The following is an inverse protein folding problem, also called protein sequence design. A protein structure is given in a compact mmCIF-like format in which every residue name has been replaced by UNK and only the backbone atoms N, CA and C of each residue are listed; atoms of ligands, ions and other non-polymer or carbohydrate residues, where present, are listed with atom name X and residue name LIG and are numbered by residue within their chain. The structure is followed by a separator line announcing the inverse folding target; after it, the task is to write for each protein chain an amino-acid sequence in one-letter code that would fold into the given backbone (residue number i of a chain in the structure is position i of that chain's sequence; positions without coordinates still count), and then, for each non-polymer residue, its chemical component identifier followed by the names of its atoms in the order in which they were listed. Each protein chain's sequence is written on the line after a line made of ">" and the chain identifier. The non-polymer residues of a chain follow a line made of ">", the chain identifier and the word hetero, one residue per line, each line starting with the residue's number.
data_IF_881576004296
#
_entry.id   IF_881576004296
#
_cell.length_a   1.000
_cell.length_b   1.000
_cell.length_c   1.000
_cell.angle_alpha   90.00
_cell.angle_beta   90.00
_cell.angle_gamma   90.00
#
_symmetry.space_group_name_H-M   'P 1'
#
loop_
_entity.id
_entity.type
_entity.pdbx_description
1 polymer ?
#
# COMPACT_ATOMS: atom_id res chain seq x y z
N UNK A 1 19.81 -2.84 5.47
CA UNK A 1 20.57 -1.60 4.85
C UNK A 1 19.83 -0.64 4.17
N UNK A 2 20.28 0.15 3.63
CA UNK A 2 19.45 1.28 3.02
C UNK A 2 18.40 0.85 1.90
N UNK A 3 18.24 -0.27 1.87
CA UNK A 3 17.23 -0.66 0.87
C UNK A 3 15.44 -0.76 1.39
N UNK A 4 16.04 -1.11 2.96
CA UNK A 4 14.51 -0.59 3.40
C UNK A 4 13.96 0.93 3.61
N UNK A 5 14.67 1.56 3.84
CA UNK A 5 14.49 3.26 3.48
C UNK A 5 14.48 3.60 2.16
N UNK A 6 14.83 2.59 1.38
CA UNK A 6 14.33 3.10 -0.12
C UNK A 6 13.36 3.38 -0.42
N UNK A 7 12.66 4.21 -0.95
CA UNK A 7 11.23 4.29 -1.63
C UNK A 7 11.03 2.78 -2.87
N UNK A 8 12.37 2.94 -3.51
CA UNK A 8 12.19 1.93 -4.95
C UNK A 8 13.00 0.76 -4.50
N UNK A 9 13.10 0.24 -3.49
CA UNK A 9 14.03 -0.69 -3.12
C UNK A 9 12.88 -2.05 -2.97
N UNK A 10 13.15 -3.10 -2.77
CA UNK A 10 12.25 -4.03 -2.86
C UNK A 10 11.53 -4.62 -1.54
N UNK A 11 11.47 -3.69 -0.89
CA UNK A 11 10.79 -3.10 0.71
C UNK A 11 9.44 -3.22 0.24
N UNK A 12 8.93 -2.36 -0.81
CA UNK A 12 7.53 -2.16 -1.41
C UNK A 12 7.41 -3.16 -2.56
N UNK A 13 6.23 -4.03 -1.79
CA UNK A 13 6.31 -4.44 -3.44
C UNK A 13 4.82 -3.96 -4.10
N UNK A 14 4.20 -3.52 -3.60
CA UNK A 14 3.10 -3.48 -4.67
C UNK A 14 2.47 -1.56 -3.75
N UNK A 15 1.39 -1.04 -5.05
CA UNK A 15 0.87 0.12 -4.08
C UNK A 15 -0.96 -0.12 -3.93
N UNK A 16 -0.92 -0.11 -2.91
CA UNK A 16 -2.63 -0.01 -2.47
C UNK A 16 -3.09 0.91 -2.05
N UNK A 17 -4.60 0.62 -1.73
CA UNK A 17 -5.23 1.92 -1.42
C UNK A 17 -5.79 1.02 0.22
N UNK A 18 -5.87 1.98 1.35
CA UNK A 18 -6.49 1.46 2.37
C UNK A 18 -7.48 2.58 3.12
N UNK A 19 -8.06 1.79 3.76
CA UNK A 19 -8.47 2.79 4.54
C UNK A 19 -8.12 3.08 6.04
N UNK A 20 -7.70 4.57 6.23
CA UNK A 20 -7.21 5.23 7.48
C UNK A 20 -7.31 6.70 7.14
N UNK A 21 -7.21 7.06 8.42
CA UNK A 21 -6.92 6.39 10.02
C UNK A 21 -8.16 5.87 9.95
N UNK A 22 -9.29 5.92 9.28
CA UNK A 22 -10.71 5.09 9.48
C UNK A 22 -11.61 5.05 8.04
N UNK A 23 -12.86 4.37 8.49
CA UNK A 23 -13.45 3.91 7.70
C UNK A 23 -13.71 5.55 6.76
N UNK A 24 -13.98 5.25 5.32
CA UNK A 24 -14.54 6.27 4.52
C UNK A 24 -13.32 7.25 4.06
N UNK A 25 -12.13 7.13 4.60
CA UNK A 25 -10.85 8.04 4.60
C UNK A 25 -9.64 6.99 4.16
N UNK A 26 -9.32 7.24 3.15
CA UNK A 26 -8.65 6.20 2.20
C UNK A 26 -7.48 7.34 2.22
N UNK A 27 -6.54 6.56 1.67
CA UNK A 27 -4.70 6.89 1.94
C UNK A 27 -4.12 5.69 0.96
N UNK A 28 -3.11 6.17 0.22
CA UNK A 28 -2.32 5.07 -0.22
C UNK A 28 -1.24 4.71 0.29
N UNK A 29 -1.01 3.06 0.28
CA UNK A 29 0.04 2.30 1.25
C UNK A 29 0.65 1.82 0.00
N UNK A 30 1.92 0.82 1.17
CA UNK A 30 2.54 0.23 0.01
C UNK A 30 2.68 -1.56 1.18
N UNK A 31 2.07 -2.69 -0.16
CA UNK A 31 2.45 -4.07 0.65
C UNK A 31 4.08 -4.26 0.84
N UNK A 32 4.23 -4.33 2.01
CA UNK A 32 5.96 -4.97 2.53
C UNK A 32 5.86 -6.11 2.89
N UNK A 33 4.89 -6.91 2.70
CA UNK A 33 4.97 -8.55 3.30
C UNK A 33 4.25 -8.70 4.17
N UNK A 34 4.04 -10.04 4.98
CA UNK A 34 3.15 -10.77 5.94
C UNK A 34 3.74 -10.96 6.99
N UNK A 35 2.53 -10.11 8.28
CA UNK A 35 3.30 -10.73 9.38
C UNK A 35 3.63 -12.11 9.79
N UNK A 36 4.40 -12.51 10.76
CA UNK A 36 5.02 -13.90 11.23
C UNK A 36 3.90 -14.60 11.23
N UNK A 37 3.39 -16.70 11.14
CA UNK A 37 2.61 -16.97 11.47
C UNK A 37 2.10 -16.71 13.00
N UNK A 38 3.16 -16.55 13.83
CA UNK A 38 2.76 -16.66 15.06
C UNK A 38 2.04 -15.14 15.16
N UNK A 39 2.59 -14.26 14.98
CA UNK A 39 1.70 -12.40 15.04
C UNK A 39 0.37 -13.05 14.36
N UNK A 40 0.16 -13.76 12.82
CA UNK A 40 -1.41 -14.04 12.52
C UNK A 40 -2.00 -14.29 13.88
N UNK A 41 -1.62 -15.45 14.33
CA UNK A 41 -2.09 -16.48 15.28
C UNK A 41 -2.88 -15.36 15.97
N UNK A 42 -1.60 -14.70 17.05
CA UNK A 42 -2.32 -13.35 18.10
C UNK A 42 -3.39 -12.78 17.69
N UNK A 43 -3.86 -12.29 16.11
CA UNK A 43 -4.56 -11.53 15.79
C UNK A 43 -6.00 -12.49 15.03
N UNK A 44 -5.77 -13.65 15.27
CA UNK A 44 -6.94 -14.54 15.39
C UNK A 44 -7.18 -14.96 13.52
N UNK A 45 -5.84 -15.11 13.58
CA UNK A 45 -5.97 -15.48 12.00
C UNK A 45 -5.98 -17.08 11.84
N UNK A 46 -6.59 -17.57 11.39
CA UNK A 46 -6.49 -19.06 10.99
C UNK A 46 -5.48 -19.32 9.66
N UNK A 47 -4.92 -20.47 9.59
CA UNK A 47 -4.18 -20.69 8.85
C UNK A 47 -4.88 -21.15 7.43
N UNK A 48 -4.31 -21.10 6.32
CA UNK A 48 -5.04 -21.68 5.13
C UNK A 48 -6.59 -20.70 4.78
N UNK A 49 -6.48 -19.61 5.29
CA UNK A 49 -7.85 -19.14 5.30
C UNK A 49 -7.15 -17.53 4.46
N UNK A 50 -7.32 -17.31 3.09
CA UNK A 50 -6.31 -16.54 2.36
C UNK A 50 -6.97 -15.42 2.43
N UNK A 51 -8.22 -14.95 2.47
CA UNK A 51 -9.09 -14.00 2.34
C UNK A 51 -8.77 -12.89 3.94
N UNK A 52 -8.06 -13.93 4.97
CA UNK A 52 -8.06 -13.53 6.58
C UNK A 52 -7.04 -13.28 6.62
N UNK A 53 -5.78 -13.50 5.71
CA UNK A 53 -4.45 -13.59 5.80
C UNK A 53 -4.32 -11.94 6.06
N UNK A 54 -3.64 -11.73 7.22
CA UNK A 54 -2.79 -10.09 7.45
C UNK A 54 -1.63 -9.91 6.51
N UNK A 55 -1.27 -8.53 6.26
CA UNK A 55 -0.51 -8.05 5.27
C UNK A 55 0.22 -6.80 6.12
N UNK A 56 1.25 -6.90 5.87
CA UNK A 56 1.86 -5.59 6.53
C UNK A 56 2.25 -4.26 5.28
N UNK A 57 1.51 -3.66 5.58
CA UNK A 57 1.46 -2.54 4.77
C UNK A 57 2.16 -0.91 5.69
N UNK A 58 2.65 0.08 4.82
CA UNK A 58 3.54 1.00 5.06
C UNK A 58 2.65 2.25 3.91
N UNK A 59 2.31 3.11 5.59
CA UNK A 59 1.74 4.10 4.90
C UNK A 59 2.68 5.49 5.47
N UNK A 60 2.72 6.07 3.75
CA UNK A 60 4.07 7.49 4.34
C UNK A 60 3.36 7.95 4.76
N UNK A 61 4.08 9.21 5.35
CA UNK A 61 3.63 10.81 5.80
C UNK A 61 4.02 11.55 4.26
N UNK A 62 3.02 12.45 4.10
CA UNK A 62 3.18 13.73 3.23
C UNK A 62 4.17 15.16 3.64
N UNK A 63 4.53 15.69 2.97
CA UNK A 63 4.92 15.25 1.87
C UNK A 63 6.33 14.21 2.09
N UNK A 64 6.62 13.94 2.84
CA UNK A 64 8.32 13.34 3.08
C UNK A 64 7.91 11.93 3.40
N UNK A 65 8.15 10.76 2.51
CA UNK A 65 7.63 10.07 2.57
C UNK A 65 8.23 8.55 3.12
N UNK A 66 9.18 9.13 3.73
CA UNK A 66 10.40 8.38 4.10
C UNK A 66 10.15 8.10 5.53
N UNK A 67 8.89 8.48 6.03
CA UNK A 67 8.30 7.87 7.71
C UNK A 67 6.79 8.04 7.45
N UNK A 68 6.32 7.08 8.22
CA UNK A 68 5.02 6.90 8.41
C UNK A 68 4.53 6.01 9.15
N UNK A 69 3.50 5.08 8.93
CA UNK A 69 3.33 4.11 9.85
C UNK A 69 3.00 2.46 9.46
N UNK A 70 3.26 1.59 10.60
CA UNK A 70 3.43 0.35 9.98
C UNK A 70 2.17 0.11 10.61
N UNK A 71 1.59 -0.68 9.52
CA UNK A 71 -0.19 -1.41 9.63
C UNK A 71 -0.09 -2.83 9.44
N UNK A 72 -0.83 -3.79 9.93
CA UNK A 72 -1.22 -4.85 9.61
C UNK A 72 -2.79 -5.48 9.56
N UNK A 73 -3.01 -5.40 8.15
CA UNK A 73 -5.00 -5.31 8.08
C UNK A 73 -5.10 -7.07 7.02
N UNK A 74 -6.02 -7.29 7.07
CA UNK A 74 -6.34 -8.12 6.35
C UNK A 74 -6.23 -7.71 5.04
N UNK A 75 -5.46 -8.67 4.10
CA UNK A 75 -5.45 -8.58 3.06
C UNK A 75 -7.09 -8.30 1.97
N UNK A 76 -8.05 -8.65 2.57
CA UNK A 76 -9.11 -8.35 1.90
C UNK A 76 -9.75 -6.91 1.68
N UNK A 77 -9.03 -6.38 2.93
CA UNK A 77 -9.03 -4.49 3.05
C UNK A 77 -8.49 -3.87 2.45
N UNK A 78 -7.38 -4.29 1.71
CA UNK A 78 -6.79 -3.55 0.75
C UNK A 78 -6.92 -3.61 -0.29
N UNK A 79 -7.02 -2.80 -1.50
CA UNK A 79 -7.26 -2.74 -2.69
C UNK A 79 -5.74 -2.59 -3.63
N UNK A 80 -5.82 -3.35 -4.52
CA UNK A 80 -4.29 -3.06 -5.37
C UNK A 80 -4.54 -2.37 -6.66
N UNK A 81 -3.69 -1.59 -6.67
CA UNK A 81 -3.47 -0.60 -7.49
C UNK A 81 -2.70 -0.81 -8.80
N UNK A 82 -3.42 -0.23 -9.77
CA UNK A 82 -2.97 -0.61 -11.14
C UNK A 82 -1.88 0.76 -11.55
N UNK A 83 -0.74 0.47 -10.62
CA UNK A 83 -0.38 1.44 -11.07
C UNK A 83 1.18 1.54 -9.68
N UNK A 84 2.43 1.49 -10.41
CA UNK A 84 3.89 1.09 -10.16
C UNK A 84 4.06 1.92 -8.35
N UNK A 85 5.09 1.56 -8.02
CA UNK A 85 5.03 1.67 -6.36
C UNK A 85 5.94 3.56 -7.06
N UNK A 86 7.07 3.43 -8.23
CA UNK A 86 7.14 5.26 -8.16
C UNK A 86 5.84 6.25 -8.66
N UNK A 87 5.02 5.34 -9.07
CA UNK A 87 4.07 6.52 -9.10
C UNK A 87 3.35 7.12 -8.60
N UNK A 88 3.17 6.15 -7.29
CA UNK A 88 2.00 6.43 -6.39
C UNK A 88 2.81 7.30 -5.00
N UNK A 89 4.22 6.79 -5.33
CA UNK A 89 5.33 7.69 -4.44
C UNK A 89 4.96 9.14 -5.06
N UNK A 90 5.36 9.11 -5.97
CA UNK A 90 5.00 10.91 -6.72
C UNK A 90 3.29 11.46 -6.25
N UNK A 91 2.90 10.73 -6.28
CA UNK A 91 1.38 10.88 -6.02
C UNK A 91 1.30 11.21 -4.81
N UNK A 92 1.69 10.81 -3.83
CA UNK A 92 2.03 11.14 -2.23
C UNK A 92 2.93 11.82 -1.68
N UNK A 93 3.75 12.77 -2.76
CA UNK A 93 4.93 13.84 -2.09
C UNK A 93 4.13 14.86 -2.76
N UNK A 94 3.29 14.88 -3.90
CA UNK A 94 2.65 16.17 -4.51
C UNK A 94 1.65 16.67 -3.60
N UNK A 95 1.00 14.66 -2.45
CA UNK A 95 -0.38 15.18 -2.00
C UNK A 95 -1.68 15.62 -2.68
N UNK A 96 -1.29 14.85 -3.63
CA UNK A 96 -2.48 14.37 -5.00
C UNK A 96 -2.52 15.19 -5.59
N UNK A 97 -1.70 15.96 -6.13
CA UNK A 97 -1.95 17.71 -6.96
C UNK A 97 -1.76 16.62 -8.34
N UNK A 98 -0.51 16.21 -8.50
CA UNK A 98 -0.07 15.56 -9.41
C UNK A 98 -0.62 13.88 -9.50
N UNK A 99 -1.71 14.04 -10.71
CA UNK A 99 -1.78 12.80 -10.76
C UNK A 99 -1.32 11.54 -11.64
N UNK A 100 -1.32 10.46 -11.18
CA UNK A 100 -0.04 9.36 -11.43
C UNK A 100 -0.15 9.12 -13.06
N UNK A 101 0.26 8.56 -13.77
CA UNK A 101 -0.08 8.07 -15.11
C UNK A 101 -0.65 7.03 -14.70
N UNK A 102 -2.22 7.11 -15.59
CA UNK A 102 -3.09 5.96 -15.74
C UNK A 102 -2.68 4.69 -16.36
N UNK A 103 -3.08 3.33 -15.88
CA UNK A 103 -3.38 2.07 -16.77
C UNK A 103 -3.59 2.51 -18.05
N UNK A 104 -3.00 1.17 -19.15
CA UNK A 104 -3.11 1.43 -19.98
C UNK A 104 -4.59 1.67 -20.38
N UNK A 105 -5.56 0.33 -19.51
CA UNK A 105 -6.74 0.12 -20.31
C UNK A 105 -7.37 2.07 -19.62
N UNK A 106 -7.23 1.98 -18.63
CA UNK A 106 -7.49 3.56 -17.83
C UNK A 106 -7.40 4.65 -18.99
N UNK A 107 -6.03 4.93 -19.54
CA UNK A 107 -5.65 5.55 -20.58
C UNK A 107 -6.27 5.74 -21.69
N UNK A 108 -7.11 4.31 -22.37
CA UNK A 108 -7.64 4.16 -23.49
C UNK A 108 -9.24 4.50 -23.33
N UNK A 109 -9.82 4.42 -22.60
CA UNK A 109 -11.27 4.48 -21.89
C UNK A 109 -11.52 6.11 -21.55
N UNK A 110 -10.00 6.91 -21.18
CA UNK A 110 -10.45 8.46 -20.25
C UNK A 110 -9.50 9.50 -21.92
N UNK A 111 -9.71 9.00 -22.78
CA UNK A 111 -8.55 9.94 -23.73
C UNK A 111 -10.18 11.17 -24.03
N UNK A 112 -11.49 10.23 -24.35
CA UNK A 112 -12.08 10.99 -25.04
C UNK A 112 -12.69 12.55 -24.26
#
# INVERSE_FOLDING_TARGET
>A
SDTILSPHGQAFRKALLVEYPRRGCWTLGFLTGAPSAAMQAKMGVSSGQEEDTMVSVFVPTTPNPTSGFFLMMRREETVELDMSVDAALKYIVSMGVVAPPVGRNEAETNHE
#
